data_IF_914893448824
#
_entry.id   IF_914893448824
#
_cell.length_a   1.000
_cell.length_b   1.000
_cell.length_c   1.000
_cell.angle_alpha   90.00
_cell.angle_beta   90.00
_cell.angle_gamma   90.00
#
_symmetry.space_group_name_H-M   'P 1'
#
loop_
_entity.id
_entity.type
_entity.pdbx_description
1 polymer ?
#
# COMPACT_ATOMS: atom_id res chain seq x y z
N UNK A 1 17.03 -7.46 11.01
CA UNK A 1 15.73 -7.06 11.60
C UNK A 1 14.42 -6.86 10.86
N UNK A 2 13.33 -7.72 11.03
CA UNK A 2 12.19 -7.42 10.52
C UNK A 2 11.12 -6.59 11.51
N UNK A 3 11.88 -5.10 10.72
CA UNK A 3 11.12 -3.97 11.71
C UNK A 3 9.70 -4.12 10.90
N UNK A 4 8.33 -4.40 12.18
CA UNK A 4 7.26 -4.45 12.16
C UNK A 4 6.88 -2.78 11.88
N UNK A 5 7.25 -2.13 11.03
CA UNK A 5 6.70 -0.95 10.79
C UNK A 5 5.00 -0.09 10.84
N UNK A 6 4.87 0.41 11.46
CA UNK A 6 3.57 1.08 11.64
C UNK A 6 3.05 0.43 13.12
N UNK A 7 3.17 -0.79 13.42
CA UNK A 7 2.95 -1.70 14.25
C UNK A 7 2.97 -1.27 15.87
N UNK A 8 2.12 -0.60 16.60
CA UNK A 8 2.05 -0.23 17.65
C UNK A 8 2.32 -1.68 18.72
N UNK A 9 3.27 -1.26 19.89
CA UNK A 9 3.43 -2.30 21.01
C UNK A 9 4.00 -3.89 20.32
N UNK A 10 4.79 -3.67 18.93
CA UNK A 10 5.76 -4.85 17.97
C UNK A 10 6.61 -4.25 17.19
N UNK A 11 6.62 -2.81 17.06
CA UNK A 11 7.48 -2.12 16.04
C UNK A 11 7.63 -1.02 16.39
N UNK A 12 8.46 0.22 15.17
CA UNK A 12 8.96 1.39 15.14
C UNK A 12 7.59 1.87 14.85
N UNK A 13 7.21 3.29 14.83
CA UNK A 13 6.54 4.31 14.30
C UNK A 13 6.63 4.47 12.74
N UNK A 14 6.04 4.99 11.81
CA UNK A 14 6.06 5.56 10.89
C UNK A 14 6.53 6.65 10.92
N UNK A 15 7.26 7.71 9.75
CA UNK A 15 7.81 8.98 10.27
C UNK A 15 7.12 9.58 8.82
N UNK A 16 6.28 10.86 9.11
CA UNK A 16 5.97 11.60 7.98
C UNK A 16 7.03 12.02 7.13
N UNK A 17 6.81 11.55 5.97
CA UNK A 17 7.94 12.71 4.93
C UNK A 17 6.87 13.17 4.34
N UNK A 18 7.28 15.21 4.60
CA UNK A 18 6.58 16.20 3.74
C UNK A 18 6.80 16.41 2.55
N UNK A 19 8.26 16.03 2.10
CA UNK A 19 9.20 16.38 1.07
C UNK A 19 8.48 15.79 -0.41
N UNK A 20 7.45 16.59 -0.89
CA UNK A 20 7.02 15.92 -2.22
C UNK A 20 7.87 15.47 -3.46
N UNK A 21 8.98 15.81 -3.34
CA UNK A 21 10.13 15.37 -4.48
C UNK A 21 10.29 13.96 -4.04
N UNK A 22 10.78 13.79 -3.12
CA UNK A 22 11.01 12.78 -1.99
C UNK A 22 10.03 11.72 -2.09
N UNK A 23 9.11 12.01 -1.85
CA UNK A 23 7.33 11.16 -2.24
C UNK A 23 7.26 10.89 -3.91
N UNK A 24 7.18 11.55 -4.27
CA UNK A 24 6.98 10.93 -5.49
C UNK A 24 8.51 10.33 -6.13
N UNK A 25 9.47 10.20 -6.06
CA UNK A 25 10.69 9.22 -5.84
C UNK A 25 10.36 7.37 -5.81
N UNK A 26 9.91 7.93 -4.33
CA UNK A 26 9.70 6.95 -3.94
C UNK A 26 8.09 6.03 -4.68
N UNK A 27 7.63 6.74 -4.30
CA UNK A 27 6.12 6.27 -5.75
C UNK A 27 6.56 5.71 -6.77
N UNK A 28 7.74 6.52 -7.88
CA UNK A 28 8.30 6.01 -8.85
C UNK A 28 8.94 4.94 -8.70
N UNK A 29 9.59 4.93 -7.77
CA UNK A 29 10.62 3.39 -7.39
C UNK A 29 9.80 2.05 -7.48
N UNK A 30 8.92 2.21 -6.19
CA UNK A 30 7.93 0.93 -6.11
C UNK A 30 6.86 0.80 -6.60
N UNK A 31 6.28 1.85 -7.29
CA UNK A 31 5.01 1.75 -8.06
C UNK A 31 5.07 1.94 -9.44
N UNK A 32 5.73 2.45 -10.57
CA UNK A 32 6.15 2.63 -11.42
C UNK A 32 7.08 2.49 -12.42
N UNK A 33 8.17 2.19 -11.77
CA UNK A 33 9.86 1.81 -12.69
C UNK A 33 9.57 0.60 -13.26
N UNK A 34 9.06 -0.06 -12.43
CA UNK A 34 9.23 -1.55 -12.68
C UNK A 34 7.69 -2.29 -12.14
N UNK A 35 6.88 -1.76 -12.59
CA UNK A 35 4.88 -2.30 -12.01
C UNK A 35 3.85 -2.88 -13.51
N UNK A 36 4.03 -3.75 -13.72
CA UNK A 36 2.96 -4.42 -15.09
C UNK A 36 1.48 -4.50 -14.00
N UNK A 37 0.58 -3.82 -14.17
CA UNK A 37 -0.79 -4.19 -13.86
C UNK A 37 -1.57 -5.57 -13.93
N UNK A 38 -1.75 -6.19 -13.45
CA UNK A 38 -2.33 -6.97 -13.56
C UNK A 38 -3.85 -6.88 -14.62
N UNK A 39 -4.54 -8.22 -15.29
CA UNK A 39 -5.95 -7.77 -15.57
C UNK A 39 -6.63 -7.14 -14.79
N UNK A 40 -8.24 -6.21 -15.27
CA UNK A 40 -8.59 -5.79 -14.56
C UNK A 40 -9.25 -7.06 -13.82
N UNK A 41 -9.80 -6.48 -12.47
CA UNK A 41 -11.12 -7.44 -11.87
C UNK A 41 -12.14 -7.19 -12.79
N UNK A 42 -13.00 -8.39 -13.20
CA UNK A 42 -14.10 -7.64 -13.80
C UNK A 42 -15.11 -8.26 -12.61
N UNK A 43 -16.43 -7.68 -12.59
CA UNK A 43 -17.48 -7.96 -11.82
C UNK A 43 -18.73 -7.88 -12.74
N UNK A 44 -19.87 -9.17 -12.11
CA UNK A 44 -20.60 -9.34 -12.85
C UNK A 44 -20.93 -8.68 -14.75
N UNK A 45 -21.03 -10.18 -15.14
CA UNK A 45 -21.20 -10.07 -16.65
C UNK A 45 -20.78 -9.44 -17.88
N UNK A 46 -19.64 -9.23 -17.42
CA UNK A 46 -18.24 -8.20 -18.05
C UNK A 46 -18.50 -6.75 -17.77
N UNK A 47 -19.61 -6.32 -17.15
CA UNK A 47 -19.61 -4.32 -17.25
C UNK A 47 -18.84 -3.99 -16.67
N UNK A 48 -18.20 -4.34 -15.57
CA UNK A 48 -17.52 -3.98 -14.07
C UNK A 48 -16.62 -4.13 -14.58
N UNK A 49 -15.27 -3.19 -14.78
CA UNK A 49 -13.98 -3.04 -15.14
C UNK A 49 -13.32 -2.64 -13.71
N UNK A 50 -13.15 -3.05 -13.13
CA UNK A 50 -12.04 -2.46 -11.86
C UNK A 50 -10.48 -2.48 -11.89
N UNK A 51 -9.94 -1.45 -12.44
CA UNK A 51 -8.65 -1.66 -12.79
C UNK A 51 -7.96 -1.82 -11.20
N UNK A 52 -6.47 -2.34 -12.52
CA UNK A 52 -5.70 -2.64 -10.95
C UNK A 52 -4.69 -1.48 -10.65
N UNK A 53 -4.01 -0.69 -10.05
CA UNK A 53 -3.19 -0.12 -8.85
C UNK A 53 -2.52 -1.16 -7.82
N UNK A 54 -1.25 -0.34 -7.61
CA UNK A 54 -0.48 -0.33 -7.06
C UNK A 54 -0.36 0.66 -5.56
N UNK A 55 -0.39 -0.25 -4.47
CA UNK A 55 0.27 0.00 -2.95
C UNK A 55 1.23 -0.12 -2.36
N UNK A 56 1.81 0.60 -1.86
CA UNK A 56 3.34 0.56 -1.36
C UNK A 56 3.25 0.57 0.40
N UNK A 57 4.07 -0.76 1.09
CA UNK A 57 4.11 -0.34 2.11
C UNK A 57 5.95 -0.90 2.85
N UNK A 58 6.46 -0.01 3.58
CA UNK A 58 5.85 1.51 4.26
C UNK A 58 5.28 2.14 3.09
N UNK A 59 4.87 3.23 2.78
CA UNK A 59 4.35 4.46 2.40
C UNK A 59 5.51 5.13 1.96
N UNK A 60 5.08 5.44 0.66
CA UNK A 60 5.94 6.41 -0.09
C UNK A 60 6.31 7.92 0.67
N UNK A 61 4.98 8.36 1.60
CA UNK A 61 4.90 9.33 1.95
C UNK A 61 5.85 9.49 3.54
N UNK A 62 6.41 8.39 4.13
CA UNK A 62 7.09 8.24 4.98
C UNK A 62 8.69 7.91 4.77
N UNK A 63 9.36 8.16 5.98
CA UNK A 63 11.30 7.66 5.67
C UNK A 63 11.61 6.19 5.75
N UNK A 64 10.65 5.67 6.50
CA UNK A 64 10.72 4.17 6.36
C UNK A 64 10.35 3.08 4.49
N UNK A 65 9.91 4.87 3.53
CA UNK A 65 9.32 3.91 2.53
C UNK A 65 10.89 2.87 2.31
N UNK A 66 10.48 1.84 1.62
CA UNK A 66 11.49 0.47 1.12
C UNK A 66 12.51 0.69 -0.28
N UNK A 67 11.72 2.20 -1.01
CA UNK A 67 12.37 2.85 -2.33
C UNK A 67 13.81 3.22 -2.30
N UNK A 68 14.43 3.52 -0.81
CA UNK A 68 15.70 3.80 -0.88
C UNK A 68 16.62 2.10 -0.35
N UNK A 69 15.71 1.26 -0.27
CA UNK A 69 16.94 0.01 -0.08
C UNK A 69 16.60 -0.74 -1.10
N UNK A 70 15.78 -0.56 -2.39
CA UNK A 70 15.84 -1.58 -3.43
C UNK A 70 15.95 -0.41 -5.07
N UNK A 71 16.01 -1.01 -5.67
CA UNK A 71 16.37 -0.56 -6.91
C UNK A 71 14.80 -0.41 -7.86
N UNK A 72 14.05 -1.32 -7.42
CA UNK A 72 12.64 -1.63 -8.50
C UNK A 72 11.46 -1.86 -7.54
N UNK A 73 10.41 -1.74 -7.21
CA UNK A 73 9.40 -2.78 -6.65
C UNK A 73 9.13 -4.20 -6.68
N UNK A 74 10.06 -4.89 -7.98
CA UNK A 74 9.82 -6.10 -7.68
C UNK A 74 10.97 -6.53 -7.16
N UNK A 75 11.63 -5.97 -5.87
CA UNK A 75 12.64 -6.45 -4.77
C UNK A 75 11.64 -6.12 -3.78
N UNK A 76 10.25 -5.75 -3.64
CA UNK A 76 9.32 -6.43 -2.64
C UNK A 76 8.68 -7.49 -2.65
N UNK A 77 8.25 -7.79 -1.61
CA UNK A 77 7.05 -8.80 -2.06
C UNK A 77 5.70 -8.61 -2.14
N UNK A 78 5.26 -9.23 -2.99
CA UNK A 78 4.67 -9.10 -3.89
C UNK A 78 3.27 -9.51 -3.64
N UNK A 79 2.16 -8.28 -3.40
CA UNK A 79 0.69 -9.08 -2.87
C UNK A 79 -0.35 -8.71 -3.80
N UNK A 80 -1.46 -9.43 -3.66
CA UNK A 80 -2.48 -9.36 -4.28
C UNK A 80 -3.87 -9.23 -3.86
N UNK A 81 -4.72 -8.04 -3.88
CA UNK A 81 -6.13 -8.33 -3.40
C UNK A 81 -7.17 -9.81 -3.85
N UNK A 82 -7.43 -10.39 -3.03
CA UNK A 82 -8.28 -11.35 -2.81
C UNK A 82 -9.47 -10.92 -2.74
N UNK A 83 -10.59 -11.31 -4.26
CA UNK A 83 -11.91 -10.80 -3.67
C UNK A 83 -12.68 -12.12 -3.09
N UNK A 84 -12.99 -11.54 -1.89
CA UNK A 84 -13.96 -12.39 -0.81
C UNK A 84 -15.15 -12.41 -1.02
N UNK A 85 -15.82 -11.46 -1.43
CA UNK A 85 -17.23 -11.36 -1.60
C UNK A 85 -17.93 -11.15 -3.04
N UNK A 86 -19.00 -11.44 -3.15
CA UNK A 86 -19.45 -11.03 -4.85
C UNK A 86 -20.10 -9.51 -4.13
N UNK A 87 -20.38 -9.19 -3.10
CA UNK A 87 -21.25 -8.34 -3.00
C UNK A 87 -21.26 -7.69 -1.39
N UNK A 88 -20.93 -6.30 -1.12
CA UNK A 88 -20.71 -5.06 0.23
C UNK A 88 -20.98 -4.14 0.07
N UNK A 89 -20.93 -3.20 0.92
CA UNK A 89 -21.66 -1.66 0.91
C UNK A 89 -19.98 -1.04 0.58
N UNK A 90 -18.97 -1.16 0.95
CA UNK A 90 -17.99 -1.02 0.78
C UNK A 90 -16.85 -1.96 -0.20
N UNK A 91 -15.74 -1.00 -0.71
CA UNK A 91 -14.63 -2.17 -1.78
C UNK A 91 -14.21 -2.89 -0.53
N UNK A 92 -13.82 -2.19 0.72
CA UNK A 92 -12.78 -3.07 1.96
C UNK A 92 -13.58 -4.01 2.32
N UNK A 93 -15.33 -4.51 2.20
CA UNK A 93 -16.24 -5.64 2.20
C UNK A 93 -15.96 -6.66 1.25
N UNK A 94 -15.37 -6.34 0.33
CA UNK A 94 -15.56 -6.71 -1.26
C UNK A 94 -13.96 -7.70 -1.34
N UNK A 95 -12.59 -7.21 -0.90
CA UNK A 95 -11.85 -7.08 -0.62
C UNK A 95 -11.25 -7.14 0.50
N UNK A 96 -11.31 -7.89 1.23
CA UNK A 96 -10.79 -7.75 2.99
C UNK A 96 -9.89 -8.81 2.96
N UNK A 97 -9.10 -9.27 2.10
CA UNK A 97 -7.54 -9.89 2.32
C UNK A 97 -6.72 -9.97 1.19
N UNK A 98 -5.39 -9.73 1.64
CA UNK A 98 -4.28 -10.73 0.07
C UNK A 98 -3.83 -11.52 0.30
N UNK A 99 -3.38 -11.85 -1.04
CA UNK A 99 -2.29 -13.40 -1.25
C UNK A 99 -1.04 -12.91 -1.82
N UNK A 100 -0.25 -13.44 -1.66
CA UNK A 100 1.28 -13.26 -1.76
C UNK A 100 1.51 -13.68 -3.68
N UNK A 101 1.93 -12.98 -4.27
CA UNK A 101 2.38 -13.34 -5.62
C UNK A 101 3.56 -14.00 -5.80
N UNK A 102 4.03 -15.06 -5.86
CA UNK A 102 4.94 -15.66 -6.07
C UNK A 102 5.37 -16.02 -4.61
N UNK A 103 7.51 -15.88 -4.41
CA UNK A 103 7.82 -16.48 -3.36
C UNK A 103 7.69 -15.24 -2.47
N UNK A 104 7.22 -15.47 -1.00
CA UNK A 104 7.51 -14.67 0.20
C UNK A 104 9.01 -14.50 0.62
N UNK A 105 9.66 -13.17 0.72
CA UNK A 105 11.27 -13.42 0.97
C UNK A 105 10.82 -12.41 2.21
N UNK A 106 11.15 -13.07 3.44
CA UNK A 106 11.03 -12.42 4.85
C UNK A 106 12.08 -11.38 5.00
N UNK A 107 12.97 -11.39 4.11
CA UNK A 107 14.02 -10.45 4.11
C UNK A 107 13.54 -8.94 3.38
N UNK A 108 12.54 -9.10 2.70
CA UNK A 108 12.26 -7.82 2.18
C UNK A 108 12.21 -6.81 2.30
N UNK A 109 12.50 -5.68 1.87
CA UNK A 109 12.46 -4.06 2.96
C UNK A 109 10.87 -3.97 3.01
N UNK A 110 10.02 -4.39 1.94
CA UNK A 110 9.28 -3.53 1.28
C UNK A 110 7.82 -4.58 0.98
N UNK A 111 6.38 -4.41 1.05
CA UNK A 111 5.05 -5.08 -0.05
C UNK A 111 4.95 -4.05 -0.62
N UNK A 112 4.68 -4.50 -1.99
CA UNK A 112 4.12 -4.06 -3.41
C UNK A 112 2.50 -4.63 -3.44
N UNK A 113 1.46 -4.17 -3.69
CA UNK A 113 0.38 -4.94 -3.52
C UNK A 113 -0.44 -4.37 -5.17
N UNK A 114 -0.54 -5.43 -5.28
CA UNK A 114 -1.74 -5.35 -6.47
C UNK A 114 -3.14 -5.07 -5.83
N UNK A 115 -3.92 -3.41 -5.73
CA UNK A 115 -4.83 -3.36 -5.05
C UNK A 115 -5.96 -2.52 -5.95
N UNK A 116 -7.00 -2.96 -6.14
CA UNK A 116 -8.70 -2.50 -6.48
C UNK A 116 -8.37 -0.93 -6.15
N UNK A 117 -8.20 -0.43 -8.32
CA UNK A 117 -8.29 1.31 -7.79
C UNK A 117 -9.33 2.05 -6.97
N UNK A 118 -10.63 1.88 -6.89
CA UNK A 118 -11.68 2.28 -6.20
C UNK A 118 -11.16 2.04 -4.23
N UNK A 119 -10.79 1.05 -3.96
CA UNK A 119 -10.17 0.63 -2.89
C UNK A 119 -9.03 1.37 -2.37
N UNK A 120 -7.99 1.37 -2.74
CA UNK A 120 -6.68 2.27 -2.79
C UNK A 120 -7.01 3.55 -2.70
N UNK A 121 -7.64 3.97 -3.71
CA UNK A 121 -8.43 5.46 -3.98
C UNK A 121 -8.88 6.07 -2.35
N UNK A 122 -10.01 4.70 -2.19
CA UNK A 122 -10.73 5.36 -0.89
C UNK A 122 -9.44 5.73 0.29
N UNK A 123 -8.89 4.42 0.43
CA UNK A 123 -7.85 4.33 1.94
C UNK A 123 -6.98 5.47 1.44
N UNK A 124 -6.25 5.42 0.74
CA UNK A 124 -5.43 6.29 0.14
C UNK A 124 -6.06 7.98 0.47
N UNK A 125 -7.09 8.13 -0.35
CA UNK A 125 -7.50 9.45 0.62
C UNK A 125 -7.80 9.70 1.86
N UNK A 126 -8.35 8.39 2.56
CA UNK A 126 -8.57 8.07 4.05
C UNK A 126 -7.30 8.81 4.85
N UNK A 127 -6.11 8.14 4.61
CA UNK A 127 -4.91 8.10 4.99
C UNK A 127 -4.64 9.71 4.79
N UNK A 128 -4.54 10.26 3.46
CA UNK A 128 -3.99 11.48 3.43
C UNK A 128 -5.08 12.73 3.92
N UNK A 129 -6.47 12.54 4.29
CA UNK A 129 -7.18 13.08 5.10
C UNK A 129 -6.87 13.44 7.04
N UNK A 130 -6.04 11.89 7.13
CA UNK A 130 -5.62 11.59 8.47
C UNK A 130 -4.56 12.52 8.69
N UNK A 131 -3.93 12.75 8.07
CA UNK A 131 -2.82 13.55 7.93
C UNK A 131 -2.47 14.65 8.31
N UNK A 132 -3.49 15.29 7.42
CA UNK A 132 -4.24 16.87 7.43
C UNK A 132 -4.94 16.90 8.96
N UNK A 133 -6.11 16.05 9.05
CA UNK A 133 -6.38 16.34 10.35
C UNK A 133 -5.93 15.91 11.40
N UNK A 134 -4.60 15.45 11.82
CA UNK A 134 -4.04 15.15 12.93
C UNK A 134 -2.44 16.24 12.90
N UNK A 135 -2.78 16.93 11.55
CA UNK A 135 -1.48 17.94 11.42
C UNK A 135 -0.02 17.13 11.55
N UNK A 136 0.19 16.65 10.63
CA UNK A 136 1.48 15.81 11.01
C UNK A 136 2.05 16.39 10.36
N UNK A 137 3.26 16.74 10.87
CA UNK A 137 4.66 17.84 10.52
C UNK A 137 5.55 16.77 9.86
N UNK A 138 6.74 16.69 9.11
CA UNK A 138 7.85 16.21 8.70
C UNK A 138 8.33 15.93 9.88
N UNK A 139 8.42 14.29 9.77
CA UNK A 139 9.07 13.86 10.97
C UNK A 139 8.62 13.57 12.35
N UNK A 140 6.91 13.61 12.26
CA UNK A 140 6.34 13.23 13.06
C UNK A 140 5.88 11.57 13.31
N UNK A 141 6.53 10.81 14.40
CA UNK A 141 5.75 9.78 14.51
C UNK A 141 4.27 9.58 14.47
N UNK A 142 4.04 7.97 13.75
CA UNK A 142 2.49 7.77 13.90
C UNK A 142 2.61 5.92 13.86
N UNK A 143 1.31 5.59 13.94
CA UNK A 143 1.35 4.61 14.28
C UNK A 143 -0.31 4.02 13.10
N UNK A 144 -0.10 2.47 12.58
CA UNK A 144 -1.25 2.00 11.89
C UNK A 144 -1.85 1.09 12.83
N UNK A 145 -3.19 1.01 13.02
CA UNK A 145 -4.05 0.12 13.46
C UNK A 145 -4.90 -0.70 11.65
N UNK A 146 -4.79 -1.53 12.07
CA UNK A 146 -5.63 -2.52 11.16
C UNK A 146 -6.89 -2.81 11.70
N UNK A 147 -8.40 -2.51 11.98
CA UNK A 147 -9.28 -2.83 12.90
C UNK A 147 -10.43 -3.61 12.36
N UNK A 148 -10.90 -4.72 12.47
CA UNK A 148 -11.25 -5.40 11.68
C UNK A 148 -13.04 -4.70 11.58
#
# INVERSE_FOLDING_TARGET
>A
MTAHWGLAGRGQPLTRLQDEQRVSRNRYTICQRDWQALPPWTAQGGRLQIKDSCDEFPFAGTYQSGASLVQGGTACVQLQAVKTNEWGQSPAQIWTTVQPIGSVRAAAPCVRGHIPLILNTVEGGAYGLFANAQRLLDRDPFWIAVVP
#
